data_IF_626863209489
#
_entry.id   IF_626863209489
#
_cell.length_a   1.000
_cell.length_b   1.000
_cell.length_c   1.000
_cell.angle_alpha   90.00
_cell.angle_beta   90.00
_cell.angle_gamma   90.00
#
_symmetry.space_group_name_H-M   'P 1'
#
loop_
_entity.id
_entity.type
_entity.pdbx_description
1 polymer ?
#
# COMPACT_ATOMS: atom_id res chain seq x y z
N UNK A 1 11.28 -38.38 32.30
CA UNK A 1 10.34 -37.20 32.75
C UNK A 1 10.37 -36.30 31.86
N UNK A 2 9.52 -36.26 30.85
CA UNK A 2 9.57 -35.41 29.25
C UNK A 2 8.54 -34.50 30.12
N UNK A 3 9.70 -32.76 30.28
CA UNK A 3 9.10 -31.73 30.30
C UNK A 3 8.61 -31.34 28.92
N UNK A 4 7.88 -30.58 29.29
CA UNK A 4 6.62 -29.36 27.87
C UNK A 4 7.82 -28.50 28.10
N UNK A 5 8.19 -28.45 26.66
CA UNK A 5 8.95 -27.09 26.22
C UNK A 5 7.09 -26.00 26.30
N UNK A 6 8.37 -24.65 27.09
CA UNK A 6 7.30 -23.53 27.15
C UNK A 6 7.04 -22.68 25.99
N UNK A 7 5.62 -22.99 25.68
CA UNK A 7 5.34 -21.99 24.68
C UNK A 7 5.75 -20.60 24.24
N UNK A 8 6.55 -20.00 23.90
CA UNK A 8 6.60 -18.26 23.67
C UNK A 8 5.68 -18.01 22.80
N UNK A 9 4.69 -17.63 23.89
CA UNK A 9 3.50 -16.84 22.89
C UNK A 9 4.47 -15.50 22.18
N UNK A 10 5.06 -15.30 21.42
CA UNK A 10 5.44 -14.08 20.80
C UNK A 10 4.22 -13.63 19.98
N UNK A 11 4.01 -12.32 20.19
CA UNK A 11 2.32 -11.94 20.12
C UNK A 11 2.95 -11.49 18.43
N UNK A 12 2.00 -12.00 17.50
CA UNK A 12 2.46 -11.42 16.47
C UNK A 12 2.09 -9.70 16.03
N UNK A 13 3.01 -9.01 16.06
CA UNK A 13 2.75 -7.38 15.50
C UNK A 13 3.51 -7.02 14.74
N UNK A 14 2.47 -6.05 13.54
CA UNK A 14 2.94 -5.95 12.45
C UNK A 14 4.13 -5.15 12.12
N UNK A 15 4.92 -5.07 11.14
CA UNK A 15 5.70 -4.78 10.38
C UNK A 15 5.06 -3.73 9.66
N UNK A 16 5.85 -2.35 9.55
CA UNK A 16 5.07 -1.10 8.96
C UNK A 16 5.07 -0.31 7.62
N UNK A 17 4.21 -0.18 6.37
CA UNK A 17 4.34 0.18 4.88
C UNK A 17 5.08 1.06 4.87
N UNK A 18 6.30 0.88 3.76
CA UNK A 18 7.18 2.02 3.51
C UNK A 18 6.38 2.90 2.47
N UNK A 19 6.74 3.93 2.83
CA UNK A 19 6.26 4.92 1.22
C UNK A 19 7.19 4.88 0.18
N UNK A 20 6.50 4.39 -1.11
CA UNK A 20 7.52 3.83 -2.22
C UNK A 20 7.52 5.14 -3.87
N UNK A 21 6.25 5.52 -3.44
CA UNK A 21 6.29 6.29 -4.68
C UNK A 21 5.47 7.45 -4.24
N UNK A 22 4.98 8.66 -4.58
CA UNK A 22 4.19 9.57 -3.99
C UNK A 22 4.66 10.80 -5.19
N UNK A 23 3.02 11.48 -5.27
CA UNK A 23 3.10 12.67 -6.35
C UNK A 23 2.29 13.23 -5.54
N UNK A 24 2.87 14.53 -5.15
CA UNK A 24 2.39 16.18 -4.80
C UNK A 24 1.46 16.45 -5.63
N UNK A 25 1.65 16.46 -6.84
CA UNK A 25 1.09 16.93 -8.00
C UNK A 25 0.77 18.96 -7.64
N UNK A 26 2.19 19.28 -6.85
CA UNK A 26 2.43 20.57 -6.41
C UNK A 26 3.33 21.42 -7.79
N UNK A 27 3.64 20.86 -8.39
CA UNK A 27 4.20 21.59 -9.67
C UNK A 27 3.67 23.26 -10.36
N UNK A 28 4.08 23.84 -10.44
CA UNK A 28 3.83 25.22 -10.77
C UNK A 28 4.13 25.57 -12.83
N UNK A 29 5.16 24.73 -12.73
CA UNK A 29 5.56 25.28 -14.27
C UNK A 29 4.81 24.28 -15.33
N UNK A 30 3.84 25.21 -15.67
CA UNK A 30 3.07 24.41 -17.41
C UNK A 30 3.93 24.40 -17.96
N UNK A 31 5.00 24.44 -18.34
CA UNK A 31 6.05 24.59 -19.26
C UNK A 31 6.60 22.32 -19.88
N UNK A 32 6.20 22.28 -18.30
CA UNK A 32 6.91 20.80 -18.27
C UNK A 32 6.23 20.09 -18.11
N UNK A 33 6.10 18.69 -18.91
CA UNK A 33 5.43 17.59 -18.90
C UNK A 33 5.58 16.41 -18.03
N UNK A 34 6.40 16.60 -17.46
CA UNK A 34 6.64 15.93 -16.04
C UNK A 34 6.19 15.69 -14.83
N UNK A 35 5.77 14.58 -13.93
CA UNK A 35 5.05 14.99 -12.91
C UNK A 35 5.96 14.23 -12.10
N UNK A 36 6.59 15.01 -10.98
CA UNK A 36 7.70 14.52 -10.22
C UNK A 36 7.53 13.29 -9.41
N UNK A 37 8.04 12.33 -9.38
CA UNK A 37 8.19 11.30 -8.06
C UNK A 37 8.95 12.36 -6.88
N UNK A 38 8.13 12.42 -5.74
CA UNK A 38 8.75 13.40 -4.72
C UNK A 38 10.11 12.29 -4.04
N UNK A 39 10.10 11.05 -4.36
CA UNK A 39 11.53 10.22 -3.71
C UNK A 39 12.09 10.09 -5.03
N UNK A 40 11.95 10.13 -6.59
CA UNK A 40 13.04 10.97 -7.12
C UNK A 40 13.80 9.27 -7.51
N UNK A 41 12.47 8.45 -8.05
CA UNK A 41 12.59 6.86 -8.44
C UNK A 41 11.82 7.01 -9.73
N UNK A 42 10.67 7.43 -9.58
CA UNK A 42 9.69 7.45 -10.49
C UNK A 42 9.15 8.33 -11.10
N UNK A 43 9.70 9.22 -11.66
CA UNK A 43 9.17 10.57 -12.50
C UNK A 43 7.92 9.86 -13.21
N UNK A 44 6.82 10.56 -13.56
CA UNK A 44 5.75 10.44 -14.73
C UNK A 44 5.88 11.18 -15.91
N UNK A 45 5.01 11.29 -16.62
CA UNK A 45 5.24 11.86 -17.77
C UNK A 45 3.56 12.22 -18.29
N UNK A 46 3.10 13.72 -18.35
CA UNK A 46 1.73 13.89 -19.06
C UNK A 46 1.60 13.28 -20.31
N UNK A 47 0.44 12.80 -20.44
CA UNK A 47 -0.05 12.10 -21.60
C UNK A 47 -1.40 12.73 -21.90
N UNK A 48 -1.90 12.19 -23.12
CA UNK A 48 -3.22 13.15 -23.67
C UNK A 48 -2.82 13.74 -24.56
N UNK A 49 -4.13 14.06 -25.13
CA UNK A 49 -4.62 15.51 -26.20
C UNK A 49 -4.70 17.35 -25.37
N UNK A 50 -5.04 17.01 -24.01
CA UNK A 50 -5.05 17.97 -23.26
C UNK A 50 -4.09 17.96 -21.80
N UNK A 51 -4.08 19.49 -21.81
CA UNK A 51 -2.31 19.16 -20.93
C UNK A 51 -3.70 19.66 -19.42
N UNK A 52 -3.15 18.93 -18.59
CA UNK A 52 -3.70 19.40 -16.90
C UNK A 52 -3.51 20.37 -16.67
N UNK A 53 -4.14 21.34 -15.50
CA UNK A 53 -4.44 22.50 -15.24
C UNK A 53 -3.48 22.38 -13.95
N UNK A 54 -2.19 22.71 -13.89
CA UNK A 54 -1.54 22.76 -12.34
C UNK A 54 -1.82 23.96 -10.91
N UNK A 55 -1.09 23.84 -10.47
CA UNK A 55 -1.58 24.86 -9.50
C UNK A 55 -2.89 24.81 -8.84
N UNK A 56 -3.68 23.69 -9.18
CA UNK A 56 -5.07 23.84 -8.54
C UNK A 56 -5.28 23.65 -7.19
N UNK A 57 -5.92 24.69 -6.40
CA UNK A 57 -5.75 24.51 -5.15
C UNK A 57 -7.22 23.35 -4.69
N UNK A 58 -5.80 22.22 -3.67
CA UNK A 58 -6.14 20.83 -3.25
C UNK A 58 -6.41 20.87 -1.45
N UNK A 59 -6.09 19.77 -0.88
CA UNK A 59 -6.18 19.73 0.77
C UNK A 59 -4.88 19.85 1.19
N UNK A 60 -3.95 19.29 0.36
CA UNK A 60 -2.58 19.09 0.89
C UNK A 60 -1.39 20.56 0.23
N UNK A 61 -1.97 21.34 -0.28
CA UNK A 61 -0.86 22.56 -1.05
C UNK A 61 -2.01 22.71 -2.43
N UNK A 62 -1.20 22.16 -3.44
CA UNK A 62 -2.05 22.48 -4.79
C UNK A 62 -1.99 20.74 -5.46
N UNK A 63 -2.35 20.93 -6.52
CA UNK A 63 -2.96 19.27 -7.18
C UNK A 63 -2.88 19.69 -8.49
N UNK A 64 -3.19 18.69 -9.61
CA UNK A 64 -3.61 18.55 -11.18
C UNK A 64 -5.13 18.92 -11.20
N UNK A 65 -5.61 19.19 -12.23
CA UNK A 65 -7.06 19.13 -12.33
C UNK A 65 -6.47 18.48 -13.83
N UNK A 66 -7.04 17.52 -14.40
CA UNK A 66 -6.78 16.75 -15.13
C UNK A 66 -8.50 17.03 -16.27
N UNK A 67 -8.25 17.03 -17.45
CA UNK A 67 -9.52 17.50 -18.32
C UNK A 67 -9.75 16.17 -18.78
N UNK A 68 -10.64 15.98 -19.42
CA UNK A 68 -10.84 14.49 -19.41
C UNK A 68 -9.64 14.12 -21.18
N UNK A 69 -9.37 13.06 -21.42
CA UNK A 69 -8.24 12.70 -22.65
C UNK A 69 -6.75 13.67 -21.97
N UNK A 70 -6.87 13.16 -20.41
CA UNK A 70 -5.60 13.63 -19.95
C UNK A 70 -5.26 12.57 -18.80
N UNK A 71 -3.56 12.83 -18.48
CA UNK A 71 -3.44 11.96 -17.47
C UNK A 71 -1.78 11.65 -17.04
N UNK A 72 -1.23 10.90 -16.98
CA UNK A 72 0.01 11.01 -16.67
C UNK A 72 0.42 9.53 -16.73
N UNK A 73 1.23 9.49 -17.28
CA UNK A 73 1.68 7.52 -17.10
C UNK A 73 3.52 7.74 -16.69
N UNK A 74 3.54 6.51 -15.93
CA UNK A 74 4.91 6.25 -15.18
C UNK A 74 5.22 5.01 -15.80
N UNK A 75 7.04 4.90 -15.97
CA UNK A 75 7.44 3.60 -16.33
C UNK A 75 7.38 2.61 -15.08
N UNK A 76 6.69 1.19 -15.89
CA UNK A 76 6.77 -0.10 -14.96
C UNK A 76 7.92 -0.32 -13.74
N UNK A 77 7.59 -0.29 -12.59
CA UNK A 77 8.83 -0.36 -11.66
C UNK A 77 7.92 -0.87 -10.40
N UNK A 78 8.41 -1.93 -9.50
CA UNK A 78 7.71 -2.85 -8.80
C UNK A 78 7.30 -1.79 -7.69
N UNK A 79 7.59 -0.30 -7.77
CA UNK A 79 7.28 0.85 -6.64
C UNK A 79 5.91 1.50 -7.58
N UNK A 80 5.58 1.40 -8.14
CA UNK A 80 4.05 1.75 -8.93
C UNK A 80 3.54 0.58 -9.93
N UNK A 81 3.80 -0.71 -9.39
CA UNK A 81 3.21 -1.67 -9.56
C UNK A 81 2.86 -3.11 -8.29
N UNK A 82 2.17 -2.57 -7.44
CA UNK A 82 2.88 -3.38 -6.59
C UNK A 82 1.70 -4.66 -6.39
N UNK A 83 2.59 -5.93 -5.38
CA UNK A 83 1.81 -7.43 -6.31
C UNK A 83 1.11 -7.54 -5.01
N UNK A 84 1.74 -7.42 -3.93
CA UNK A 84 0.53 -7.95 -2.82
C UNK A 84 1.06 -7.37 -1.24
N UNK A 85 -0.13 -7.40 -0.45
CA UNK A 85 0.37 -6.40 0.86
C UNK A 85 0.38 -4.88 0.65
N UNK A 86 -0.24 -4.42 -0.12
CA UNK A 86 -0.01 -2.69 -0.25
C UNK A 86 -1.20 -2.01 -0.19
N UNK A 87 -0.89 -0.32 -0.15
CA UNK A 87 -1.80 0.54 0.31
C UNK A 87 -1.57 1.45 -0.66
N UNK A 88 -2.57 1.68 -1.75
CA UNK A 88 -2.47 2.88 -2.41
C UNK A 88 -3.64 4.25 -2.26
N UNK A 89 -3.13 5.70 -1.90
CA UNK A 89 -4.12 6.55 -1.52
C UNK A 89 -4.09 7.71 -2.57
N UNK A 90 -5.14 8.24 -2.51
CA UNK A 90 -4.62 10.01 -3.27
C UNK A 90 -5.83 10.69 -2.92
N UNK A 91 -6.18 12.16 -2.89
CA UNK A 91 -7.36 13.08 -2.97
C UNK A 91 -7.70 13.31 -4.14
N UNK A 92 -9.20 13.16 -4.62
CA UNK A 92 -9.72 13.38 -5.87
C UNK A 92 -10.98 14.17 -6.06
N UNK A 93 -11.01 14.93 -6.75
CA UNK A 93 -12.46 15.92 -6.69
C UNK A 93 -12.95 15.63 -8.42
N UNK A 94 -14.18 14.82 -8.82
CA UNK A 94 -14.42 14.74 -10.00
C UNK A 94 -15.14 16.11 -10.60
N UNK A 95 -14.76 16.18 -11.72
CA UNK A 95 -15.85 17.22 -12.32
C UNK A 95 -16.60 16.06 -13.85
N UNK A 96 -16.42 14.90 -13.86
CA UNK A 96 -17.31 14.43 -14.54
C UNK A 96 -17.12 12.92 -13.88
N UNK A 97 -18.47 12.29 -14.30
CA UNK A 97 -19.04 10.90 -13.38
C UNK A 97 -19.60 10.52 -14.27
N UNK A 98 -18.64 9.66 -15.27
CA UNK A 98 -19.04 8.46 -16.34
C UNK A 98 -18.66 7.15 -15.72
N UNK A 99 -19.43 5.74 -16.53
CA UNK A 99 -19.28 4.93 -16.18
C UNK A 99 -17.64 4.08 -16.32
N UNK A 100 -17.03 4.04 -16.04
CA UNK A 100 -15.62 3.28 -15.60
C UNK A 100 -14.22 4.27 -15.76
N UNK A 101 -14.45 5.54 -15.70
CA UNK A 101 -13.39 6.29 -15.76
C UNK A 101 -12.48 5.80 -15.07
N UNK A 102 -10.97 5.91 -15.15
CA UNK A 102 -9.78 5.84 -14.72
C UNK A 102 -9.29 6.60 -13.64
N UNK A 103 -8.73 6.16 -12.46
CA UNK A 103 -7.90 7.17 -11.77
C UNK A 103 -6.90 6.43 -11.83
N UNK A 104 -6.65 4.52 -11.58
CA UNK A 104 -5.56 4.31 -11.78
C UNK A 104 -5.58 3.32 -12.61
N UNK A 105 -4.48 2.58 -13.82
CA UNK A 105 -4.58 1.69 -14.59
C UNK A 105 -3.30 1.00 -14.96
N UNK A 106 -3.69 -0.27 -14.67
CA UNK A 106 -2.50 -1.37 -14.20
C UNK A 106 -2.74 -2.90 -15.44
N UNK A 107 -4.54 -2.80 -15.10
CA UNK A 107 -5.19 -4.07 -15.72
C UNK A 107 -4.51 -4.12 -17.32
N UNK A 108 -4.08 -4.90 -17.44
CA UNK A 108 -4.04 -5.69 -19.06
C UNK A 108 -4.96 -6.75 -19.20
N UNK A 109 -5.76 -6.64 -20.23
CA UNK A 109 -6.92 -7.57 -20.50
C UNK A 109 -8.24 -7.56 -20.23
N UNK A 110 -9.28 -7.64 -21.29
CA UNK A 110 -11.20 -7.69 -20.46
C UNK A 110 -11.50 -9.12 -19.72
N UNK A 111 -11.00 -9.82 -19.93
CA UNK A 111 -11.20 -11.22 -19.38
C UNK A 111 -10.46 -11.08 -18.03
N UNK A 112 -11.10 -12.48 -17.37
CA UNK A 112 -10.77 -13.05 -16.02
C UNK A 112 -8.86 -13.34 -16.15
N UNK A 113 -8.16 -13.68 -17.29
CA UNK A 113 -6.82 -13.99 -17.70
C UNK A 113 -6.17 -12.66 -17.86
N UNK A 114 -6.52 -11.82 -17.61
CA UNK A 114 -5.99 -10.60 -17.70
C UNK A 114 -5.26 -10.49 -15.98
N UNK A 115 -4.42 -9.21 -16.11
CA UNK A 115 -3.38 -9.27 -14.98
C UNK A 115 -3.66 -7.55 -14.25
N UNK A 116 -3.51 -7.52 -13.28
CA UNK A 116 -3.29 -6.03 -12.82
C UNK A 116 -3.96 -5.53 -12.08
N UNK A 117 -4.39 -3.80 -11.60
CA UNK A 117 -4.77 -3.40 -10.68
C UNK A 117 -5.91 -1.97 -11.62
N UNK A 118 -6.95 -1.86 -11.54
CA UNK A 118 -7.71 -1.04 -12.15
C UNK A 118 -8.52 -0.50 -10.82
N UNK A 119 -8.84 1.46 -10.81
CA UNK A 119 -9.93 2.03 -10.25
C UNK A 119 -10.24 2.32 -10.64
N UNK A 120 -11.57 2.79 -10.58
CA UNK A 120 -12.51 3.05 -11.57
C UNK A 120 -14.06 3.79 -10.69
N UNK A 121 -14.74 4.47 -11.86
CA UNK A 121 -15.77 5.08 -11.18
C UNK A 121 -16.92 3.86 -11.45
N UNK A 122 -17.12 2.29 -11.57
CA UNK A 122 -17.52 1.15 -11.80
C UNK A 122 -18.76 1.52 -12.42
N UNK A 123 -19.71 0.99 -13.00
CA UNK A 123 -20.15 0.73 -13.91
C UNK A 123 -21.61 1.85 -14.07
N UNK A 124 -22.01 2.48 -12.87
CA UNK A 124 -22.76 3.72 -12.60
C UNK A 124 -22.09 4.87 -12.93
N UNK A 125 -20.94 5.01 -12.56
CA UNK A 125 -20.02 6.21 -12.99
C UNK A 125 -19.59 7.15 -11.31
N UNK A 126 -20.63 7.11 -10.48
CA UNK A 126 -20.38 7.33 -9.22
C UNK A 126 -20.20 6.91 -8.09
N UNK A 127 -19.03 5.45 -8.25
CA UNK A 127 -18.76 4.66 -7.23
C UNK A 127 -17.44 4.23 -7.52
N UNK A 128 -16.50 4.54 -6.20
CA UNK A 128 -15.16 4.06 -6.98
C UNK A 128 -15.13 2.50 -6.68
N UNK A 129 -14.43 2.05 -7.23
CA UNK A 129 -14.64 0.56 -7.50
C UNK A 129 -13.06 -0.13 -8.05
N UNK A 130 -12.31 -0.72 -6.86
CA UNK A 130 -11.09 -1.57 -7.29
C UNK A 130 -11.40 -2.85 -7.79
N UNK A 131 -10.97 -2.98 -9.35
CA UNK A 131 -10.54 -4.55 -9.66
C UNK A 131 -8.97 -4.74 -9.99
N UNK A 132 -9.09 -6.46 -9.45
CA UNK A 132 -7.70 -6.57 -9.02
C UNK A 132 -7.86 -7.77 -9.87
N UNK A 133 -6.94 -8.73 -10.68
CA UNK A 133 -6.71 -9.85 -11.07
C UNK A 133 -4.95 -9.83 -11.32
N UNK A 134 -5.02 -11.46 -11.12
CA UNK A 134 -3.55 -11.82 -10.99
C UNK A 134 -3.25 -12.88 -11.87
N UNK A 135 -4.28 -12.75 -13.17
CA UNK A 135 -3.86 -14.16 -14.67
C UNK A 135 -4.58 -14.89 -14.11
N UNK A 136 -4.98 -15.27 -13.50
CA UNK A 136 -5.64 -17.05 -13.27
C UNK A 136 -6.53 -17.24 -13.93
N UNK A 137 -7.40 -16.70 -14.67
CA UNK A 137 -8.49 -16.86 -15.89
C UNK A 137 -9.50 -17.66 -15.34
N UNK A 138 -9.85 -17.81 -13.74
CA UNK A 138 -10.72 -18.08 -13.78
C UNK A 138 -11.87 -17.08 -12.47
N UNK A 139 -11.57 -16.13 -11.86
CA UNK A 139 -11.63 -15.40 -10.90
C UNK A 139 -11.42 -14.02 -11.01
N UNK A 140 -11.72 -13.08 -9.85
CA UNK A 140 -11.27 -11.85 -10.05
C UNK A 140 -11.66 -10.96 -8.20
N UNK A 141 -10.63 -10.01 -8.09
CA UNK A 141 -11.54 -9.32 -6.56
C UNK A 141 -11.30 -8.16 -7.23
N UNK A 142 -13.25 -7.80 -6.81
CA UNK A 142 -13.89 -6.06 -6.87
C UNK A 142 -14.15 -5.77 -6.07
N UNK A 143 -14.19 -4.74 -5.39
CA UNK A 143 -14.73 -4.64 -4.06
C UNK A 143 -15.28 -2.75 -4.78
N UNK A 144 -16.51 -2.80 -4.53
CA UNK A 144 -17.16 -1.15 -4.59
C UNK A 144 -17.55 -0.29 -3.40
N UNK A 145 -17.24 0.98 -3.56
CA UNK A 145 -17.73 2.20 -2.39
C UNK A 145 -19.38 2.06 -2.51
N UNK A 146 -20.04 1.82 -1.45
CA UNK A 146 -21.65 2.43 -1.82
C UNK A 146 -21.22 3.80 -1.64
N UNK A 147 -20.67 4.66 -1.15
CA UNK A 147 -20.67 6.32 -1.40
C UNK A 147 -21.20 6.76 -2.92
N UNK A 148 -22.12 7.39 -2.89
CA UNK A 148 -22.52 7.80 -4.16
C UNK A 148 -21.79 9.35 -4.40
N UNK A 149 -21.00 9.45 -5.17
CA UNK A 149 -19.88 10.83 -5.57
C UNK A 149 -20.89 11.73 -6.19
N UNK A 150 -20.25 13.54 -5.77
CA UNK A 150 -20.95 14.13 -6.57
C UNK A 150 -20.16 14.94 -6.94
N UNK A 151 -20.40 15.81 -8.45
CA UNK A 151 -19.09 16.30 -9.14
C UNK A 151 -18.82 17.68 -8.06
N UNK A 152 -17.52 18.05 -8.59
CA UNK A 152 -17.12 18.92 -7.44
C UNK A 152 -16.82 18.77 -6.26
N UNK A 153 -17.08 18.18 -5.65
CA UNK A 153 -16.52 17.66 -3.77
C UNK A 153 -15.48 16.65 -3.92
N UNK A 154 -14.78 17.18 -2.86
CA UNK A 154 -13.72 16.08 -2.62
C UNK A 154 -13.82 15.05 -1.92
N UNK A 155 -12.74 14.60 -2.06
CA UNK A 155 -12.85 12.76 -1.15
C UNK A 155 -11.66 12.33 -1.43
N UNK A 156 -11.28 11.60 -0.35
CA UNK A 156 -10.11 10.74 0.04
C UNK A 156 -10.31 9.26 -0.37
N UNK A 157 -9.50 8.47 -1.19
CA UNK A 157 -9.43 7.24 -1.08
C UNK A 157 -8.22 6.58 -0.97
N UNK A 158 -8.92 5.08 -0.54
CA UNK A 158 -7.70 4.42 -0.48
C UNK A 158 -7.94 3.16 -0.84
N UNK A 159 -7.06 2.22 -1.31
CA UNK A 159 -7.28 0.37 -1.68
C UNK A 159 -5.92 -0.18 -0.60
N UNK A 160 -6.26 -0.88 0.14
CA UNK A 160 -5.96 -1.68 0.86
C UNK A 160 -5.56 -3.40 0.45
N UNK A 161 -4.79 -3.89 0.06
CA UNK A 161 -4.96 -5.05 -0.02
C UNK A 161 -3.60 -6.20 0.09
N UNK A 162 -4.33 -7.36 0.52
CA UNK A 162 -3.63 -8.24 1.19
C UNK A 162 -3.87 -9.33 1.16
N UNK A 163 -3.24 -10.30 0.54
CA UNK A 163 -3.56 -11.69 0.03
C UNK A 163 -3.69 -12.61 0.87
N UNK A 164 -2.26 -12.46 1.73
CA UNK A 164 -2.14 -13.60 2.67
C UNK A 164 -3.21 -13.71 4.14
N UNK A 165 -3.64 -12.27 4.54
CA UNK A 165 -4.38 -12.17 5.09
C UNK A 165 -6.04 -12.10 4.29
N UNK A 166 -6.07 -12.39 3.34
CA UNK A 166 -7.27 -12.79 2.38
C UNK A 166 -8.55 -11.69 2.66
N UNK A 167 -7.86 -10.17 2.52
CA UNK A 167 -8.61 -9.07 2.61
C UNK A 167 -8.46 -8.17 1.24
N UNK A 168 -9.28 -7.20 0.85
CA UNK A 168 -9.05 -5.88 -0.01
C UNK A 168 -10.01 -5.03 0.60
N UNK A 169 -9.65 -4.23 0.57
CA UNK A 169 -10.14 -3.30 1.54
C UNK A 169 -10.78 -1.58 0.48
N UNK A 170 -11.37 -0.84 0.14
CA UNK A 170 -11.69 0.45 -0.09
C UNK A 170 -12.73 1.13 0.65
N UNK A 171 -11.58 2.83 0.68
CA UNK A 171 -12.32 3.36 1.58
C UNK A 171 -12.53 4.74 0.85
N UNK A 172 -13.73 5.50 0.79
CA UNK A 172 -13.86 6.40 0.14
C UNK A 172 -14.73 7.26 1.37
N UNK A 173 -14.01 8.23 1.51
CA UNK A 173 -14.82 9.47 1.88
C UNK A 173 -14.55 10.76 2.03
N UNK A 174 -16.00 11.04 1.71
CA UNK A 174 -16.06 12.70 1.33
C UNK A 174 -15.73 13.96 2.60
N UNK A 175 -14.45 14.59 2.08
CA UNK A 175 -14.25 15.73 2.74
C UNK A 175 -15.50 16.76 3.50
N UNK A 176 -15.30 16.88 4.70
CA UNK A 176 -16.73 17.74 5.17
C UNK A 176 -15.42 19.05 6.00
N UNK A 177 -14.00 18.86 6.00
CA UNK A 177 -13.27 20.04 6.59
C UNK A 177 -12.85 19.33 7.59
N UNK A 178 -11.52 19.74 8.78
CA UNK A 178 -11.05 19.30 9.67
C UNK A 178 -10.53 17.53 9.41
N UNK A 179 -9.58 17.25 10.95
CA UNK A 179 -8.86 16.35 11.15
C UNK A 179 -9.90 15.25 11.32
N UNK A 180 -10.10 13.86 10.95
CA UNK A 180 -10.69 12.94 11.16
C UNK A 180 -9.96 11.44 11.70
N UNK A 181 -10.62 10.72 12.58
CA UNK A 181 -9.71 9.48 13.46
C UNK A 181 -10.02 8.21 12.66
N UNK A 182 -9.26 7.37 13.09
CA UNK A 182 -9.48 5.26 12.47
C UNK A 182 -10.17 5.12 12.72
N UNK A 183 -11.54 5.88 13.30
CA UNK A 183 -13.34 5.00 13.28
C UNK A 183 -13.73 5.76 11.93
N UNK A 184 -13.69 6.81 11.59
CA UNK A 184 -13.97 7.84 10.30
C UNK A 184 -13.44 6.34 9.45
N UNK A 185 -12.00 6.17 9.32
CA UNK A 185 -11.54 5.61 8.03
C UNK A 185 -12.51 4.48 8.06
N UNK A 186 -12.95 3.59 9.58
CA UNK A 186 -13.13 1.95 9.47
C UNK A 186 -14.54 1.93 9.11
N UNK A 187 -15.67 3.17 9.10
CA UNK A 187 -17.10 3.82 9.51
C UNK A 187 -16.91 4.01 7.62
N UNK A 188 -15.96 4.22 6.75
CA UNK A 188 -16.41 4.24 5.19
C UNK A 188 -15.50 2.94 4.52
N UNK A 189 -14.60 2.60 4.98
CA UNK A 189 -14.33 1.07 4.28
C UNK A 189 -14.98 -0.07 4.35
N UNK A 190 -14.98 -0.33 2.73
CA UNK A 190 -16.18 -1.85 2.37
C UNK A 190 -14.91 -2.60 2.47
N UNK A 191 -14.76 -3.60 2.87
CA UNK A 191 -14.04 -5.19 3.50
C UNK A 191 -14.66 -6.12 1.99
N UNK A 192 -14.05 -6.66 1.62
CA UNK A 192 -14.05 -8.05 0.90
C UNK A 192 -13.16 -8.94 2.11
N UNK A 193 -13.31 -10.25 2.02
CA UNK A 193 -12.58 -10.98 3.40
C UNK A 193 -12.37 -11.80 2.23
N UNK A 194 -13.05 -12.55 1.27
CA UNK A 194 -12.87 -13.97 0.08
C UNK A 194 -12.61 -13.05 -1.03
N UNK A 195 -10.98 -13.55 -1.24
CA UNK A 195 -10.25 -13.13 -2.57
C UNK A 195 -10.37 -13.98 -3.50
N UNK A 196 -10.55 -13.50 -5.05
CA UNK A 196 -9.99 -14.21 -6.32
C UNK A 196 -9.23 -14.16 -7.05
N UNK A 197 -8.17 -13.74 -6.18
CA UNK A 197 -6.71 -13.26 -6.65
C UNK A 197 -6.07 -13.81 -5.42
N UNK A 198 -4.45 -13.90 -5.76
CA UNK A 198 -3.48 -13.97 -4.82
C UNK A 198 -2.69 -12.71 -5.16
N UNK A 199 -1.25 -13.08 -5.20
CA UNK A 199 -0.27 -11.83 -5.54
C UNK A 199 -0.71 -11.74 -7.25
N UNK A 200 -0.74 -10.35 -7.21
CA UNK A 200 -1.30 -9.44 -8.95
C UNK A 200 0.33 -9.63 -9.29
N UNK A 201 -0.24 -9.93 -11.02
CA UNK A 201 1.03 -9.74 -11.79
C UNK A 201 0.27 -8.66 -12.43
N UNK A 202 1.70 -7.99 -13.32
CA UNK A 202 1.22 -6.42 -14.11
C UNK A 202 1.87 -6.62 -16.02
N UNK A 203 1.19 -6.64 -16.42
CA UNK A 203 1.39 -6.84 -18.24
C UNK A 203 1.25 -5.68 -19.20
N UNK A 204 1.19 -4.55 -18.16
CA UNK A 204 1.03 -2.69 -19.00
C UNK A 204 1.59 -2.19 -18.31
N UNK A 205 1.61 -0.96 -18.61
CA UNK A 205 2.04 0.23 -18.52
C UNK A 205 1.10 0.82 -17.07
N UNK A 206 1.85 1.94 -16.38
CA UNK A 206 1.12 2.52 -15.20
C UNK A 206 0.67 3.71 -15.46
N UNK A 207 -0.53 3.66 -15.69
CA UNK A 207 -2.08 4.87 -16.09
C UNK A 207 -2.62 5.76 -14.92
N UNK A 208 -2.40 7.18 -14.31
CA UNK A 208 -3.22 7.91 -13.55
C UNK A 208 -3.99 8.87 -14.22
N UNK A 209 -5.01 8.54 -13.79
CA UNK A 209 -6.17 9.31 -14.66
C UNK A 209 -6.63 9.23 -15.62
N UNK A 210 -5.91 7.94 -16.65
CA UNK A 210 -6.33 7.54 -17.81
C UNK A 210 -6.25 5.91 -18.09
N UNK A 211 -6.71 5.55 -18.99
CA UNK A 211 -6.64 4.18 -18.98
C UNK A 211 -5.91 3.55 -19.92
N UNK A 212 -4.71 4.32 -21.01
CA UNK A 212 -4.43 3.69 -21.39
C UNK A 212 -2.62 5.15 -21.74
N UNK A 213 -1.70 4.43 -22.66
CA UNK A 213 -0.40 5.89 -22.34
C UNK A 213 -0.58 6.78 -23.24
N UNK A 214 -2.09 6.78 -24.48
CA UNK A 214 -2.51 7.51 -25.05
C UNK A 214 -3.33 8.37 -24.36
N UNK A 215 -3.72 8.10 -23.68
CA UNK A 215 -5.12 8.89 -22.73
C UNK A 215 -6.21 9.59 -23.81
N UNK A 216 -6.64 8.11 -24.62
CA UNK A 216 -7.19 8.45 -26.05
C UNK A 216 -8.47 8.08 -26.25
N UNK A 217 -8.94 7.25 -25.28
CA UNK A 217 -9.96 6.73 -24.62
C UNK A 217 -11.00 7.13 -24.16
N UNK A 218 -12.53 6.92 -23.93
CA UNK A 218 -13.69 7.42 -23.43
C UNK A 218 -13.45 7.35 -21.43
N UNK A 219 -12.36 6.97 -21.21
CA UNK A 219 -12.72 6.39 -19.75
C UNK A 219 -11.41 6.85 -18.81
N UNK A 220 -11.13 7.96 -19.35
CA UNK A 220 -10.09 9.03 -18.33
C UNK A 220 -11.16 9.55 -17.62
N UNK A 221 -10.56 9.72 -16.26
CA UNK A 221 -10.81 10.82 -15.17
C UNK A 221 -10.65 11.76 -15.55
N UNK A 222 -12.12 12.58 -15.26
CA UNK A 222 -12.17 14.06 -15.44
C UNK A 222 -12.38 14.87 -14.18
N UNK A 223 -10.97 15.80 -13.40
CA UNK A 223 -11.24 15.60 -12.29
C UNK A 223 -9.88 16.37 -11.66
N UNK A 224 -9.73 16.97 -10.46
CA UNK A 224 -8.63 17.66 -9.69
C UNK A 224 -8.25 15.69 -8.80
N UNK A 225 -6.83 15.89 -8.81
CA UNK A 225 -5.93 14.67 -7.96
C UNK A 225 -4.84 15.68 -7.08
N UNK A 226 -4.81 15.29 -5.65
CA UNK A 226 -3.88 15.40 -5.24
C UNK A 226 -3.22 14.19 -4.36
N UNK A 227 -2.00 14.21 -3.47
CA UNK A 227 -1.32 13.90 -3.12
C UNK A 227 -1.23 12.30 -2.95
N UNK A 228 -1.00 11.39 -4.55
CA UNK A 228 -0.74 10.25 -4.70
C UNK A 228 0.21 9.27 -4.00
N UNK A 229 -0.11 8.45 -3.45
CA UNK A 229 0.98 7.85 -2.82
C UNK A 229 0.36 5.77 -3.00
N UNK A 230 1.60 5.47 -3.12
CA UNK A 230 1.72 3.52 -2.64
C UNK A 230 2.58 3.57 -1.38
N UNK A 231 1.87 2.77 -0.84
CA UNK A 231 2.51 2.22 0.46
C UNK A 231 2.95 0.92 0.17
N UNK A 232 4.18 0.36 0.00
CA UNK A 232 4.44 -1.01 0.35
C UNK A 232 5.76 -1.75 1.03
N UNK A 233 6.27 -2.36 1.83
CA UNK A 233 7.50 -2.86 1.99
C UNK A 233 8.24 -4.12 0.83
N UNK A 234 9.12 -3.96 1.11
CA UNK A 234 9.97 -4.86 0.16
C UNK A 234 10.20 -6.11 0.48
N UNK A 235 9.69 -5.89 2.11
CA UNK A 235 9.35 -7.41 3.24
C UNK A 235 7.76 -7.28 3.71
N UNK A 236 6.70 -8.02 3.31
CA UNK A 236 5.71 -8.52 4.42
C UNK A 236 5.00 -7.59 4.79
N UNK A 237 4.89 -6.05 4.76
CA UNK A 237 3.94 -5.04 5.49
C UNK A 237 3.29 -3.81 4.85
N UNK A 238 3.00 -3.86 3.58
CA UNK A 238 2.54 -2.77 2.94
C UNK A 238 1.03 -2.24 3.52
N UNK A 239 0.35 -2.56 4.14
CA UNK A 239 -0.91 -2.35 4.67
C UNK A 239 -1.21 -1.66 5.61
N UNK A 240 -1.49 -0.33 5.18
CA UNK A 240 -1.80 0.46 6.68
C UNK A 240 -3.27 0.64 7.44
N UNK A 241 -2.44 0.29 8.43
CA UNK A 241 -3.84 0.51 9.50
C UNK A 241 -4.66 1.74 9.41
N UNK A 242 -6.08 1.61 10.06
CA UNK A 242 -7.13 3.05 10.15
C UNK A 242 -6.53 4.09 10.58
N UNK A 243 -6.08 4.24 11.57
CA UNK A 243 -4.84 4.98 12.76
C UNK A 243 -4.01 5.59 11.26
N UNK A 244 -2.82 4.66 10.84
CA UNK A 244 -2.06 5.57 9.60
C UNK A 244 -2.68 5.84 8.45
N UNK A 245 -3.90 5.61 8.14
CA UNK A 245 -4.56 5.75 7.13
C UNK A 245 -5.22 7.53 6.98
N UNK A 246 -5.70 7.66 8.82
CA UNK A 246 -6.19 8.59 8.98
C UNK A 246 -4.87 9.75 8.70
N UNK A 247 -3.70 9.44 9.78
CA UNK A 247 -2.62 10.62 9.43
C UNK A 247 -2.60 10.59 8.03
N UNK A 248 -2.32 10.14 7.21
CA UNK A 248 -2.25 10.01 5.84
C UNK A 248 -3.59 10.78 5.36
N UNK A 249 -4.56 11.31 5.78
CA UNK A 249 -5.39 11.67 5.38
C UNK A 249 -5.27 13.49 5.80
N UNK A 250 -4.96 13.61 7.03
CA UNK A 250 -5.01 14.71 7.77
C UNK A 250 -3.85 15.45 7.50
N UNK A 251 -2.56 14.53 6.86
CA UNK A 251 -1.27 15.50 7.00
C UNK A 251 -0.58 15.63 5.73
N UNK A 252 -1.20 14.13 5.02
CA UNK A 252 -0.46 14.41 3.51
C UNK A 252 0.16 13.06 3.47
N UNK A 253 0.65 12.13 2.66
CA UNK A 253 1.52 10.89 2.45
C UNK A 253 3.11 10.74 2.70
N UNK A 254 3.39 12.35 2.63
CA UNK A 254 4.89 12.83 3.08
C UNK A 254 4.90 13.07 4.87
N UNK A 255 3.77 13.55 4.98
CA UNK A 255 3.71 13.78 6.04
C UNK A 255 3.79 12.52 7.63
N UNK A 256 3.31 11.43 6.70
CA UNK A 256 3.26 9.97 7.06
C UNK A 256 4.82 9.58 7.63
N UNK A 257 5.58 9.88 9.01
CA UNK A 257 6.14 8.97 9.26
C UNK A 257 6.10 7.68 9.78
N UNK A 258 6.23 6.84 9.11
CA UNK A 258 5.90 5.41 9.36
C UNK A 258 6.85 5.21 10.64
N UNK A 259 5.98 4.45 11.45
CA UNK A 259 6.84 3.75 12.96
C UNK A 259 7.92 3.06 12.68
N UNK A 260 8.40 2.89 13.79
CA UNK A 260 10.08 2.18 13.45
C UNK A 260 9.39 0.83 13.43
N UNK A 261 10.21 -0.23 12.60
CA UNK A 261 10.12 -1.54 12.11
C UNK A 261 10.23 -2.20 13.63
N UNK A 262 9.69 -3.06 13.71
CA UNK A 262 9.91 -3.64 15.32
C UNK A 262 10.67 -4.63 15.51
N UNK A 263 11.87 -4.95 16.04
CA UNK A 263 12.51 -6.20 16.14
C UNK A 263 11.89 -7.48 15.88
N UNK A 264 12.18 -8.19 15.01
CA UNK A 264 12.18 -9.58 14.37
C UNK A 264 13.23 -10.43 14.72
N UNK A 265 12.91 -11.56 15.41
CA UNK A 265 14.02 -12.92 14.99
C UNK A 265 13.86 -13.71 13.92
N UNK A 266 14.50 -13.77 13.22
CA UNK A 266 14.53 -14.58 12.17
C UNK A 266 15.08 -15.68 11.83
N UNK A 267 15.88 -16.02 13.09
CA UNK A 267 16.17 -17.49 13.56
C UNK A 267 16.75 -17.35 15.19
N UNK A 268 16.08 -18.20 16.01
CA UNK A 268 16.93 -18.68 17.42
C UNK A 268 17.34 -20.51 16.92
N UNK A 269 17.77 -20.53 17.31
CA UNK A 269 18.07 -22.15 17.37
C UNK A 269 19.16 -22.46 18.04
N UNK A 270 19.56 -23.97 18.41
CA UNK A 270 20.50 -24.19 19.33
C UNK A 270 20.99 -25.47 18.65
N UNK A 271 22.31 -25.78 18.66
CA UNK A 271 22.65 -27.01 18.20
C UNK A 271 22.14 -28.58 18.62
N UNK A 272 21.98 -28.66 20.03
CA UNK A 272 21.29 -29.48 20.91
C UNK A 272 19.99 -29.54 21.03
N UNK A 273 19.33 -30.46 20.75
CA UNK A 273 17.48 -31.30 21.23
C UNK A 273 17.18 -31.40 22.04
N UNK A 274 18.17 -32.19 22.95
CA UNK A 274 18.65 -32.63 24.45
C UNK A 274 19.78 -32.26 24.67
N UNK A 275 20.11 -32.41 25.78
CA UNK A 275 21.31 -32.27 26.89
C UNK A 275 21.46 -33.10 28.57
N UNK A 276 22.54 -33.16 28.83
CA UNK A 276 22.88 -33.94 29.85
C UNK A 276 23.72 -32.60 30.51
N UNK A 277 23.69 -32.49 31.82
CA UNK A 277 24.34 -31.52 32.54
C UNK A 277 25.76 -31.78 32.25
N UNK A 278 26.33 -30.86 31.82
CA UNK A 278 27.87 -30.57 31.55
C UNK A 278 28.02 -30.33 30.07
N UNK A 279 27.05 -30.35 29.18
CA UNK A 279 27.28 -29.98 28.02
C UNK A 279 27.35 -29.27 27.45
N UNK A 280 27.85 -28.91 26.24
CA UNK A 280 28.18 -27.71 25.43
C UNK A 280 26.89 -27.15 24.54
N UNK A 281 25.92 -26.31 25.11
CA UNK A 281 25.28 -25.95 24.22
C UNK A 281 25.58 -24.29 23.22
N UNK A 282 25.75 -24.68 22.33
CA UNK A 282 25.68 -23.44 21.05
C UNK A 282 24.22 -23.24 20.53
N UNK A 283 24.07 -21.85 21.38
CA UNK A 283 22.84 -20.78 20.36
C UNK A 283 23.23 -20.19 19.88
N UNK A 284 22.47 -20.09 19.08
CA UNK A 284 22.73 -19.02 17.23
C UNK A 284 21.30 -18.22 17.32
N UNK A 285 21.07 -16.98 16.65
CA UNK A 285 20.45 -15.87 16.70
C UNK A 285 20.94 -15.08 15.67
N UNK A 286 19.39 -14.42 14.76
CA UNK A 286 19.56 -13.42 13.52
C UNK A 286 18.44 -12.97 13.84
N UNK A 287 19.07 -11.18 13.82
CA UNK A 287 17.41 -10.39 14.25
C UNK A 287 17.93 -9.62 13.31
N UNK A 288 16.41 -8.93 12.86
CA UNK A 288 16.43 -7.70 12.45
C UNK A 288 15.96 -6.31 13.13
N UNK A 289 15.65 -4.90 12.82
CA UNK A 289 15.38 -3.97 13.50
C UNK A 289 15.38 -4.53 14.76
N UNK A 290 16.22 -4.46 15.46
CA UNK A 290 16.82 -4.55 17.25
C UNK A 290 17.89 -4.02 17.52
N UNK A 291 16.86 -2.57 18.21
CA UNK A 291 18.03 -1.60 18.92
C UNK A 291 18.92 -2.20 20.46
N UNK A 292 18.45 -3.60 20.75
CA UNK A 292 18.83 -3.67 21.62
C UNK A 292 18.16 -5.47 21.90
N UNK A 293 18.94 -6.61 22.24
CA UNK A 293 18.46 -7.86 22.45
C UNK A 293 19.37 -8.53 23.93
N UNK A 294 17.94 -9.06 24.37
CA UNK A 294 18.98 -9.44 25.89
C UNK A 294 18.40 -11.37 25.82
N UNK A 295 19.13 -12.61 26.11
CA UNK A 295 18.76 -13.76 26.36
C UNK A 295 18.80 -13.92 28.16
N UNK A 296 18.01 -14.36 28.18
CA UNK A 296 17.81 -14.48 29.40
C UNK A 296 17.30 -15.84 29.52
N UNK A 297 17.67 -16.63 30.96
CA UNK A 297 17.88 -16.03 32.02
C UNK A 297 19.42 -15.73 32.50
N UNK A 298 20.23 -16.52 31.53
CA UNK A 298 21.82 -16.90 32.28
C UNK A 298 22.67 -16.05 31.15
N UNK A 299 22.15 -15.47 29.84
CA UNK A 299 23.52 -15.09 28.71
C UNK A 299 23.61 -13.57 28.91
N UNK A 300 22.02 -12.89 29.59
CA UNK A 300 22.21 -11.63 29.15
C UNK A 300 21.91 -10.96 27.91
N UNK A 301 22.85 -9.24 28.03
CA UNK A 301 22.80 -8.60 26.44
C UNK A 301 23.58 -8.95 25.59
N UNK A 302 23.19 -9.19 24.60
CA UNK A 302 24.19 -10.06 23.25
C UNK A 302 23.27 -9.11 22.20
N UNK A 303 24.64 -8.86 21.51
CA UNK A 303 24.37 -8.32 19.95
C UNK A 303 23.18 -8.64 18.91
N UNK A 304 22.64 -7.92 18.08
CA UNK A 304 21.51 -8.58 17.11
C UNK A 304 21.34 -10.05 16.44
N UNK A 305 22.58 -10.26 16.13
CA UNK A 305 23.00 -11.34 15.56
C UNK A 305 23.83 -11.91 16.27
N UNK A 306 24.00 -13.50 16.57
CA UNK A 306 25.47 -13.74 17.38
C UNK A 306 25.37 -15.29 17.46
N UNK A 307 26.48 -15.72 18.24
CA UNK A 307 26.00 -17.14 18.88
C UNK A 307 26.47 -16.98 20.12
N UNK A 308 26.00 -17.78 21.40
CA UNK A 308 26.70 -18.23 22.56
C UNK A 308 26.64 -19.50 23.02
N UNK A 309 27.55 -19.67 23.68
CA UNK A 309 28.10 -20.95 24.02
C UNK A 309 27.61 -20.86 25.21
N UNK A 310 27.13 -22.13 26.32
CA UNK A 310 26.71 -22.02 27.04
C UNK A 310 26.75 -23.91 28.04
N UNK A 311 27.44 -23.94 29.47
CA UNK A 311 27.17 -25.18 29.81
C UNK A 311 25.92 -25.47 30.44
N UNK A 312 25.03 -26.60 30.05
CA UNK A 312 24.12 -27.15 30.46
C UNK A 312 23.89 -27.28 31.86
N UNK A 313 23.01 -27.21 32.41
CA UNK A 313 22.93 -28.01 34.11
C UNK A 313 21.43 -27.97 34.40
N UNK A 314 21.56 -29.40 34.84
CA UNK A 314 19.99 -29.93 35.21
C UNK A 314 19.18 -29.26 36.88
N UNK A 315 19.77 -27.55 36.35
CA UNK A 315 19.03 -26.79 37.61
C UNK A 315 17.70 -25.79 36.95
N UNK A 316 17.92 -26.00 35.75
CA UNK A 316 16.69 -25.24 34.79
C UNK A 316 15.39 -26.17 34.05
#
# INVERSE_FOLDING_TARGET
MTKFLSLFLCGLITANADLVAHYALDETDTTTSIVQDSLKQNDGILIGSSSPAKDFKALHGTGYDFPLRSGFRVNPSPEVQPTDQFTITWWFRPTTLNAFDRFYETLSGTGKNGSGIRIDLGGNGRQVRALLRDGNGSTDTAVTSPLTLTAGAWYFFALRYDSLNNFCKVTVLRDTGGDITASSISASTTTKTSLGTDTITHNTGVFFAADDAGAASSNDFGGAMDDIAIFQTKDDFGVLSDTDLAKVFNNGALAFDPPAPRPTINSFTANLSGFDSGDSVVLRWDTTAADSLEITPNVGPVNANGSANFTARFTE
#
